data_IF_581216088700
#
_entry.id   IF_581216088700
#
_cell.length_a   1.000
_cell.length_b   1.000
_cell.length_c   1.000
_cell.angle_alpha   90.00
_cell.angle_beta   90.00
_cell.angle_gamma   90.00
#
_symmetry.space_group_name_H-M   'P 1'
#
loop_
_entity.id
_entity.type
_entity.pdbx_description
1 polymer ?
#
# COMPACT_ATOMS: atom_id res chain seq x y z
N UNK A 1 -36.45 8.76 -0.80
CA UNK A 1 -36.75 9.20 -2.10
C UNK A 1 -38.24 9.01 -2.02
N UNK A 2 -39.29 9.66 -1.90
CA UNK A 2 -40.99 10.06 -2.22
C UNK A 2 -41.39 9.01 -3.02
N UNK A 3 -40.71 8.08 -4.36
CA UNK A 3 -40.99 7.33 -5.25
C UNK A 3 -40.81 5.72 -4.69
N UNK A 4 -39.72 5.80 -4.41
CA UNK A 4 -39.14 4.74 -3.57
C UNK A 4 -39.57 3.67 -2.33
N UNK A 5 -39.61 4.97 -1.45
CA UNK A 5 -40.45 5.10 0.24
C UNK A 5 -38.26 4.30 0.64
N UNK A 6 -37.30 4.25 -0.47
CA UNK A 6 -35.99 4.13 0.24
C UNK A 6 -35.23 5.25 0.60
N UNK A 7 -34.52 5.27 1.76
CA UNK A 7 -33.56 6.18 2.12
C UNK A 7 -32.72 6.81 1.18
N UNK A 8 -32.67 8.04 1.02
CA UNK A 8 -32.16 9.08 -0.14
C UNK A 8 -30.37 9.16 0.12
N UNK A 9 -29.52 7.94 1.15
CA UNK A 9 -28.60 7.60 1.78
C UNK A 9 -27.47 7.29 0.68
N UNK A 10 -27.76 6.64 -0.93
CA UNK A 10 -26.99 6.57 -1.85
C UNK A 10 -26.92 7.60 -3.01
N UNK A 11 -27.42 8.64 -2.72
CA UNK A 11 -27.53 10.14 -3.63
C UNK A 11 -27.22 11.01 -3.41
N UNK A 12 -26.07 11.71 -3.15
CA UNK A 12 -25.48 12.76 -2.53
C UNK A 12 -25.06 13.68 -3.12
N UNK A 13 -25.13 14.83 -3.79
CA UNK A 13 -24.64 15.97 -4.50
C UNK A 13 -23.37 16.47 -3.84
N UNK A 14 -21.87 16.13 -4.48
CA UNK A 14 -20.87 16.00 -4.19
C UNK A 14 -19.85 17.09 -5.14
N UNK A 15 -18.88 17.78 -4.71
CA UNK A 15 -18.36 18.67 -5.16
C UNK A 15 -16.54 17.78 -5.62
N UNK A 16 -16.20 17.83 -6.60
CA UNK A 16 -14.97 16.94 -7.34
C UNK A 16 -13.63 18.10 -7.57
N UNK A 17 -12.75 17.85 -6.57
CA UNK A 17 -12.02 19.20 -7.09
C UNK A 17 -10.46 18.31 -7.33
N UNK A 18 -9.67 18.72 -8.04
CA UNK A 18 -8.44 18.10 -7.94
C UNK A 18 -7.57 18.04 -6.41
N UNK A 19 -6.84 16.75 -6.19
CA UNK A 19 -6.32 17.48 -4.93
C UNK A 19 -4.99 17.54 -5.62
N UNK A 20 -4.19 18.22 -4.86
CA UNK A 20 -2.29 18.51 -4.68
C UNK A 20 -1.40 18.85 -3.90
N UNK A 21 -0.91 17.48 -3.47
CA UNK A 21 -0.26 17.55 -2.47
C UNK A 21 1.06 17.71 -2.14
N UNK A 22 1.87 18.12 -1.56
CA UNK A 22 3.41 18.49 -2.07
C UNK A 22 4.17 17.41 -1.21
N UNK A 23 3.45 16.11 -1.06
CA UNK A 23 4.10 15.30 -0.50
C UNK A 23 2.88 13.80 0.11
N UNK A 24 3.18 13.16 0.26
CA UNK A 24 2.55 11.61 -0.01
C UNK A 24 3.38 10.82 1.19
N UNK A 25 2.27 9.99 1.94
CA UNK A 25 3.27 9.19 2.95
C UNK A 25 1.89 7.68 3.33
N UNK A 26 3.04 6.99 4.13
CA UNK A 26 2.14 5.88 4.47
C UNK A 26 2.97 5.56 6.02
N UNK A 27 2.45 4.97 6.79
CA UNK A 27 3.06 4.95 8.27
C UNK A 27 2.42 3.51 8.82
N UNK A 28 3.12 2.46 8.91
CA UNK A 28 3.09 1.15 9.67
C UNK A 28 3.10 1.21 10.92
N UNK A 29 2.69 0.63 11.93
CA UNK A 29 2.95 0.63 13.43
C UNK A 29 1.72 -0.10 14.03
N UNK A 30 2.31 -1.15 15.06
CA UNK A 30 1.87 -1.90 15.84
C UNK A 30 0.33 -1.25 16.50
N UNK A 31 0.44 -0.44 17.44
CA UNK A 31 -0.53 0.79 17.83
C UNK A 31 -1.52 2.20 17.39
N UNK A 32 -2.10 1.90 17.81
CA UNK A 32 -3.11 3.41 17.07
C UNK A 32 -2.34 4.59 17.68
N UNK A 33 -2.11 5.93 16.38
CA UNK A 33 -1.61 6.73 16.75
C UNK A 33 -2.85 8.13 16.52
N UNK A 34 -2.62 9.08 17.10
CA UNK A 34 -3.11 10.37 16.87
C UNK A 34 -2.26 10.97 15.66
N UNK A 35 -2.77 11.36 14.53
CA UNK A 35 -1.65 11.82 13.65
C UNK A 35 -1.78 13.44 13.76
N UNK A 36 -1.43 14.00 13.49
CA UNK A 36 -1.01 15.66 13.27
C UNK A 36 -1.72 15.90 12.32
N UNK A 37 -2.32 17.46 11.50
CA UNK A 37 -3.32 17.57 11.03
C UNK A 37 -2.52 17.73 9.59
N UNK A 38 -3.80 16.52 8.84
CA UNK A 38 -2.83 16.73 6.98
C UNK A 38 -4.09 17.11 5.96
N UNK A 39 -4.20 17.72 5.18
CA UNK A 39 -4.83 17.49 4.08
C UNK A 39 -5.70 16.27 3.98
N UNK A 40 -5.21 15.12 3.81
CA UNK A 40 -5.75 13.95 3.68
C UNK A 40 -5.08 12.96 4.63
N UNK A 41 -6.13 12.20 5.31
CA UNK A 41 -5.44 10.98 6.13
C UNK A 41 -6.32 9.80 6.27
N UNK A 42 -6.13 9.03 6.44
CA UNK A 42 -6.79 7.72 6.77
C UNK A 42 -6.27 6.68 7.83
N UNK A 43 -6.86 6.18 8.35
CA UNK A 43 -6.12 5.18 9.53
C UNK A 43 -7.09 3.41 8.84
N UNK A 44 -6.52 2.47 8.60
CA UNK A 44 -6.89 1.47 8.12
C UNK A 44 -6.05 0.36 9.01
N UNK A 45 -7.08 -0.45 10.11
CA UNK A 45 -6.56 -1.58 10.80
C UNK A 45 -6.61 -2.73 9.89
N UNK A 46 -4.87 -3.31 10.19
CA UNK A 46 -4.28 -4.46 9.79
C UNK A 46 -4.46 -5.62 10.40
N UNK A 47 -4.03 -7.16 9.75
CA UNK A 47 -3.48 -7.93 10.72
C UNK A 47 -2.81 -8.07 11.77
N UNK A 48 -1.22 -6.90 12.02
CA UNK A 48 -0.57 -7.05 12.99
C UNK A 48 -0.29 -5.46 13.29
N UNK A 49 -1.54 -4.70 13.06
CA UNK A 49 -0.89 -3.34 13.40
C UNK A 49 -2.29 -2.59 13.02
N UNK A 50 -1.58 -1.01 12.30
CA UNK A 50 -2.07 -0.17 11.95
C UNK A 50 -1.84 0.30 10.24
N UNK A 51 -2.05 0.99 9.51
CA UNK A 51 -1.91 1.63 8.27
C UNK A 51 -2.16 3.46 8.01
N UNK A 52 -1.72 3.80 7.64
CA UNK A 52 -2.17 5.29 7.59
C UNK A 52 -0.96 5.60 6.31
N UNK A 53 -2.31 6.23 5.63
CA UNK A 53 -1.97 6.81 4.43
C UNK A 53 -2.33 8.32 4.42
N UNK A 54 -1.38 9.32 4.30
CA UNK A 54 -1.26 10.21 4.02
C UNK A 54 -1.01 11.42 3.06
N UNK A 55 -1.53 12.58 2.95
CA UNK A 55 -0.84 13.51 2.14
C UNK A 55 -1.14 14.76 2.56
N UNK A 56 0.16 15.59 2.42
CA UNK A 56 -0.20 17.20 2.67
C UNK A 56 0.33 18.34 2.08
N UNK A 57 -0.11 19.26 1.49
CA UNK A 57 0.60 20.48 0.74
C UNK A 57 1.61 21.35 1.35
N UNK A 58 2.17 20.85 2.65
CA UNK A 58 3.14 21.77 3.36
C UNK A 58 4.40 20.66 3.57
N UNK A 59 5.25 20.68 3.38
CA UNK A 59 6.32 20.15 3.83
C UNK A 59 7.19 19.98 5.10
N UNK A 60 7.15 19.11 5.83
CA UNK A 60 8.05 19.23 7.42
C UNK A 60 9.08 19.41 7.18
N UNK A 61 9.93 20.52 8.18
CA UNK A 61 11.06 21.03 7.74
C UNK A 61 11.94 20.15 8.43
N UNK A 62 12.00 19.00 8.67
CA UNK A 62 12.66 17.77 9.34
C UNK A 62 12.16 17.10 9.24
N UNK A 63 12.20 16.11 8.57
CA UNK A 63 11.37 14.82 8.19
C UNK A 63 11.00 13.31 8.72
N UNK A 64 12.43 13.29 9.35
CA UNK A 64 13.29 11.62 10.40
C UNK A 64 12.39 13.04 12.32
N UNK A 65 12.39 13.80 12.34
CA UNK A 65 11.64 14.47 13.53
C UNK A 65 10.19 14.25 13.10
N UNK A 66 9.55 15.05 12.00
CA UNK A 66 8.18 14.39 11.88
C UNK A 66 7.71 13.09 11.90
N UNK A 67 8.22 12.10 11.26
CA UNK A 67 8.11 10.67 11.59
C UNK A 67 8.17 9.90 12.13
N UNK A 68 9.49 10.43 13.57
CA UNK A 68 9.90 10.35 14.72
C UNK A 68 8.32 10.73 15.58
N UNK A 69 8.06 11.74 15.97
CA UNK A 69 6.64 12.27 16.28
C UNK A 69 5.72 11.68 16.22
N UNK A 70 5.35 11.56 14.28
CA UNK A 70 3.99 10.71 14.78
C UNK A 70 3.96 9.47 14.92
N UNK A 71 4.85 8.73 15.23
CA UNK A 71 5.44 7.25 15.09
C UNK A 71 5.42 7.22 17.10
N UNK A 72 5.79 8.54 17.89
CA UNK A 72 5.41 8.37 19.13
C UNK A 72 7.12 7.99 19.46
N UNK A 73 7.65 8.61 19.15
CA UNK A 73 9.06 8.38 19.35
C UNK A 73 9.95 6.58 19.44
N UNK A 74 9.74 5.83 18.62
CA UNK A 74 10.21 4.27 18.13
C UNK A 74 11.35 4.41 19.14
N UNK A 75 11.28 3.37 19.51
CA UNK A 75 12.23 2.59 19.97
C UNK A 75 13.45 1.79 19.42
N UNK A 76 14.60 1.63 19.72
CA UNK A 76 15.32 0.01 19.16
C UNK A 76 16.41 1.29 17.42
N UNK A 77 16.99 0.47 16.76
CA UNK A 77 17.46 0.19 15.69
C UNK A 77 16.24 0.82 14.74
N UNK A 78 17.01 1.83 14.09
CA UNK A 78 16.64 2.86 12.98
C UNK A 78 17.51 2.73 11.60
N UNK A 79 16.65 2.14 10.55
CA UNK A 79 17.20 2.25 9.33
C UNK A 79 16.82 3.51 8.53
N UNK A 80 17.22 4.35 7.84
CA UNK A 80 16.74 5.45 7.03
C UNK A 80 17.75 5.47 5.28
N UNK A 81 16.90 5.67 4.22
CA UNK A 81 16.97 6.09 3.06
C UNK A 81 16.26 7.09 2.66
N UNK A 82 17.53 8.22 2.18
CA UNK A 82 17.16 9.37 1.85
C UNK A 82 17.39 9.63 0.67
N UNK A 83 16.72 10.18 -0.92
CA UNK A 83 16.96 11.06 -1.77
C UNK A 83 16.37 12.13 -1.45
N UNK A 84 17.34 13.05 -1.56
CA UNK A 84 16.65 14.34 -1.44
C UNK A 84 16.20 14.72 -3.50
N UNK A 85 17.27 14.03 -4.26
CA UNK A 85 16.84 14.87 -5.82
C UNK A 85 15.16 14.09 -6.36
N UNK A 86 14.90 12.72 -5.77
CA UNK A 86 13.60 12.79 -5.94
C UNK A 86 12.85 13.10 -4.61
N UNK A 87 12.81 13.38 -3.58
CA UNK A 87 11.91 14.12 -2.67
C UNK A 87 11.26 12.70 -1.74
N UNK A 88 12.12 11.39 -1.78
CA UNK A 88 11.78 10.11 -1.16
C UNK A 88 12.65 10.04 0.31
N UNK A 89 11.80 10.24 1.17
CA UNK A 89 12.43 9.61 2.89
C UNK A 89 11.73 8.21 3.23
N UNK A 90 12.51 7.28 4.03
CA UNK A 90 12.25 5.89 4.18
C UNK A 90 12.93 5.87 5.47
N UNK A 91 11.79 4.99 6.40
CA UNK A 91 12.31 5.29 8.09
C UNK A 91 11.97 3.57 7.97
N UNK A 92 12.52 2.71 9.08
CA UNK A 92 11.92 1.58 9.60
C UNK A 92 12.47 1.81 11.15
N UNK A 93 11.64 1.50 11.77
CA UNK A 93 12.35 0.99 13.54
C UNK A 93 12.58 -0.24 13.67
N UNK A 94 13.41 -0.95 14.06
CA UNK A 94 13.36 -2.59 14.47
C UNK A 94 13.57 -2.92 16.17
N UNK A 95 13.07 -3.29 16.76
CA UNK A 95 13.25 -3.86 18.01
C UNK A 95 13.35 -5.40 18.37
N UNK A 96 14.61 -5.76 18.59
CA UNK A 96 14.70 -7.51 18.54
C UNK A 96 14.55 -8.03 17.29
N UNK A 97 15.21 -7.49 16.06
CA UNK A 97 15.01 -7.91 14.89
C UNK A 97 13.62 -7.67 14.00
N UNK A 98 12.41 -7.44 14.88
CA UNK A 98 11.21 -7.25 14.31
C UNK A 98 10.83 -5.73 14.04
N UNK A 99 10.18 -5.76 13.23
CA UNK A 99 9.50 -4.09 12.69
C UNK A 99 8.74 -3.59 13.48
N UNK A 100 8.78 -2.73 13.91
CA UNK A 100 7.68 -2.45 14.71
C UNK A 100 7.00 -0.75 14.63
N UNK A 101 7.49 -0.07 13.55
CA UNK A 101 7.43 0.84 12.81
C UNK A 101 8.14 1.52 11.70
N UNK A 102 7.27 1.50 10.63
CA UNK A 102 7.68 2.10 9.61
C UNK A 102 7.02 3.22 8.68
N UNK A 103 7.73 4.71 8.08
CA UNK A 103 7.73 5.69 7.57
C UNK A 103 7.88 5.58 6.15
N UNK A 104 7.13 5.80 4.95
CA UNK A 104 8.01 5.81 3.24
C UNK A 104 6.93 7.47 3.15
N UNK A 105 8.04 8.21 2.70
CA UNK A 105 7.28 9.64 2.47
C UNK A 105 8.17 10.02 1.22
N UNK A 106 7.19 10.74 0.28
CA UNK A 106 7.88 10.92 -1.31
C UNK A 106 7.09 12.02 -1.82
N UNK A 107 7.89 13.01 -2.83
CA UNK A 107 6.72 13.53 -3.53
C UNK A 107 5.86 13.52 -4.35
N UNK A 108 5.80 12.01 -4.38
CA UNK A 108 5.08 11.66 -5.91
C UNK A 108 4.02 10.41 -5.13
N UNK A 109 3.08 10.36 -5.48
CA UNK A 109 1.91 9.59 -5.22
C UNK A 109 2.30 8.22 -5.05
N UNK A 110 2.89 7.51 -6.12
CA UNK A 110 4.11 6.33 -6.40
C UNK A 110 4.88 6.11 -5.20
N UNK A 111 3.82 5.73 -4.19
CA UNK A 111 5.18 4.82 -3.19
C UNK A 111 4.60 3.69 -3.19
N UNK A 112 5.76 2.82 -2.98
CA UNK A 112 5.81 1.29 -2.82
C UNK A 112 5.03 0.77 -2.24
N UNK A 113 4.58 -0.63 -2.79
CA UNK A 113 2.95 -1.71 -2.34
C UNK A 113 3.31 -1.81 -1.14
N UNK A 114 2.51 -2.06 -0.52
CA UNK A 114 2.01 -1.92 1.18
C UNK A 114 2.33 -3.23 1.69
N UNK A 115 1.48 -4.21 0.90
CA UNK A 115 1.24 -5.69 1.16
C UNK A 115 2.57 -6.44 1.84
N UNK A 116 3.66 -6.34 0.94
CA UNK A 116 4.50 -7.02 1.22
C UNK A 116 5.24 -6.32 3.03
N UNK A 117 5.08 -5.19 2.89
CA UNK A 117 5.48 -4.04 4.13
C UNK A 117 4.74 -4.57 5.29
N UNK A 118 3.66 -4.64 5.22
CA UNK A 118 2.53 -5.10 6.08
C UNK A 118 2.73 -6.25 6.51
N UNK A 119 3.05 -7.18 5.39
CA UNK A 119 3.40 -8.60 6.43
C UNK A 119 4.56 -8.39 7.14
N UNK A 120 5.49 -7.86 7.51
CA UNK A 120 6.28 -8.29 7.86
C UNK A 120 6.47 -7.19 9.38
N UNK A 121 5.49 -6.43 9.75
CA UNK A 121 4.95 -5.53 10.39
C UNK A 121 4.80 -6.60 12.27
N UNK A 122 5.81 -6.50 12.98
CA UNK A 122 5.88 -6.69 14.10
C UNK A 122 6.12 -8.81 13.75
N UNK A 123 6.66 -8.78 12.63
CA UNK A 123 7.52 -10.13 12.70
C UNK A 123 9.11 -10.20 12.17
N UNK A 124 9.59 -11.23 13.24
CA UNK A 124 10.88 -11.27 12.91
C UNK A 124 11.41 -11.40 11.17
N UNK A 125 12.56 -10.64 10.91
CA UNK A 125 12.62 -10.05 9.83
C UNK A 125 14.43 -10.91 9.66
N UNK A 126 14.41 -11.81 8.25
CA UNK A 126 15.23 -12.48 7.88
C UNK A 126 16.44 -11.44 7.70
N UNK A 127 17.48 -12.13 6.82
CA UNK A 127 18.52 -10.93 7.11
C UNK A 127 18.23 -10.31 4.85
N UNK A 128 17.58 -11.13 4.25
CA UNK A 128 16.86 -10.50 3.05
C UNK A 128 15.79 -9.70 3.12
N UNK A 129 14.96 -9.83 3.78
CA UNK A 129 14.00 -8.85 4.16
C UNK A 129 14.55 -7.81 4.86
N UNK A 130 15.50 -8.06 5.33
CA UNK A 130 16.07 -6.35 6.09
C UNK A 130 16.81 -5.64 5.44
N UNK A 131 17.95 -6.19 4.35
CA UNK A 131 18.43 -5.53 3.48
C UNK A 131 17.38 -5.24 2.53
N UNK A 132 15.88 -5.06 2.22
CA UNK A 132 15.70 -5.15 1.38
C UNK A 132 14.26 -4.23 1.65
N UNK A 133 14.18 -3.96 2.99
CA UNK A 133 13.27 -3.58 4.03
C UNK A 133 12.65 -1.77 3.38
N UNK A 134 14.13 -0.92 3.17
CA UNK A 134 13.73 0.59 2.90
C UNK A 134 13.41 0.54 1.04
N UNK A 135 13.54 -0.83 0.67
CA UNK A 135 13.63 -0.33 -0.96
C UNK A 135 12.06 -0.45 -1.21
N UNK A 136 11.12 -1.34 -0.11
CA UNK A 136 10.03 -1.30 -0.16
C UNK A 136 9.42 -2.67 -1.02
N UNK A 137 10.47 -3.29 -1.27
CA UNK A 137 10.05 -4.66 -2.44
C UNK A 137 10.53 -6.28 -1.87
N UNK A 138 10.47 -6.78 -1.77
CA UNK A 138 11.14 -8.29 -1.22
C UNK A 138 11.72 -8.61 -2.02
N UNK A 139 13.43 -8.95 -1.72
CA UNK A 139 13.79 -9.13 -2.62
C UNK A 139 14.18 -10.28 -3.15
N UNK A 140 13.37 -11.27 -2.86
CA UNK A 140 12.72 -12.16 -3.95
C UNK A 140 11.88 -11.77 -4.74
N UNK A 141 11.92 -12.22 -5.97
CA UNK A 141 11.49 -10.84 -7.32
C UNK A 141 10.07 -12.13 -7.36
N UNK A 142 9.66 -13.64 -7.00
CA UNK A 142 8.56 -14.13 -6.96
C UNK A 142 7.66 -13.57 -5.38
N UNK A 143 8.12 -12.90 -4.53
CA UNK A 143 7.79 -12.77 -3.34
C UNK A 143 6.79 -11.51 -3.62
N UNK A 144 7.49 -10.63 -4.63
CA UNK A 144 6.36 -9.44 -4.86
C UNK A 144 5.61 -9.47 -5.78
N UNK A 145 4.41 -9.46 -5.14
CA UNK A 145 2.63 -9.59 -5.98
C UNK A 145 2.35 -8.55 -6.86
N UNK A 146 3.34 -7.06 -6.89
CA UNK A 146 3.08 -6.47 -7.56
C UNK A 146 1.64 -5.41 -7.21
N UNK A 147 1.07 -4.81 -7.91
CA UNK A 147 0.11 -3.54 -7.65
C UNK A 147 -0.87 -4.48 -7.47
N UNK A 148 -2.32 -4.73 -6.29
CA UNK A 148 -3.29 -5.58 -5.99
C UNK A 148 -3.94 -4.74 -7.10
N UNK A 149 -4.57 -5.96 -8.10
CA UNK A 149 -5.34 -5.97 -9.34
C UNK A 149 -6.72 -6.21 -8.42
N UNK A 150 -6.77 -7.39 -7.92
CA UNK A 150 -8.42 -8.40 -7.37
C UNK A 150 -8.21 -7.47 -5.40
N UNK A 151 -8.62 -6.61 -4.84
CA UNK A 151 -8.44 -6.53 -3.54
C UNK A 151 -9.84 -7.27 -2.49
N UNK A 152 -10.22 -8.24 -2.98
CA UNK A 152 -11.22 -9.11 -2.26
C UNK A 152 -10.18 -10.32 -2.15
N UNK A 153 -9.15 -10.50 -2.95
CA UNK A 153 -8.51 -11.95 -2.59
C UNK A 153 -6.84 -11.70 -2.62
N UNK A 154 -6.61 -10.03 -2.05
CA UNK A 154 -5.20 -9.44 -2.63
C UNK A 154 -4.56 -9.92 -3.51
N UNK A 155 -4.91 -10.16 -4.68
CA UNK A 155 -3.99 -11.13 -5.82
C UNK A 155 -3.47 -9.50 -6.93
N UNK A 156 -2.17 -9.71 -6.86
CA UNK A 156 -1.21 -8.86 -7.06
C UNK A 156 -0.97 -8.75 -8.98
N UNK A 157 -0.86 -7.63 -9.70
CA UNK A 157 -0.52 -8.05 -11.10
C UNK A 157 0.86 -8.96 -11.33
N UNK A 158 2.09 -8.84 -10.83
CA UNK A 158 2.72 -10.10 -11.45
C UNK A 158 2.47 -11.15 -10.93
N UNK A 159 1.77 -11.70 -9.99
CA UNK A 159 0.86 -13.54 -9.69
C UNK A 159 0.31 -13.48 -10.91
N UNK A 160 -0.47 -12.50 -11.08
CA UNK A 160 -1.49 -13.03 -12.56
C UNK A 160 -1.05 -12.66 -13.34
N UNK A 161 -0.13 -11.99 -13.64
CA UNK A 161 0.63 -12.12 -15.12
C UNK A 161 1.76 -13.55 -15.12
N UNK A 162 2.06 -13.87 -13.76
CA UNK A 162 3.15 -15.15 -14.01
C UNK A 162 2.32 -16.29 -13.97
N UNK A 163 0.93 -16.31 -13.43
CA UNK A 163 -0.26 -17.79 -13.58
C UNK A 163 -0.52 -17.58 -15.37
N UNK A 164 -0.76 -16.55 -15.86
CA UNK A 164 -1.27 -16.51 -17.02
C UNK A 164 -0.09 -17.39 -18.17
N UNK A 165 0.81 -16.59 -17.63
CA UNK A 165 2.13 -17.56 -18.76
C UNK A 165 2.24 -18.76 -18.56
N UNK A 166 2.31 -19.21 -17.03
CA UNK A 166 2.41 -20.62 -16.56
C UNK A 166 2.06 -21.47 -16.84
N UNK A 167 0.72 -21.20 -17.11
CA UNK A 167 -0.87 -22.15 -17.41
C UNK A 167 -1.06 -21.60 -18.79
N UNK A 168 -0.43 -20.73 -19.08
CA UNK A 168 -1.14 -20.16 -20.54
C UNK A 168 -2.62 -19.94 -20.69
N UNK A 169 -2.96 -19.25 -19.17
CA UNK A 169 -4.17 -19.08 -19.46
C UNK A 169 -5.09 -17.68 -20.52
N UNK A 170 -6.33 -18.12 -20.98
CA UNK A 170 -6.51 -17.10 -21.96
C UNK A 170 -8.09 -16.26 -21.99
N UNK A 171 -7.99 -16.46 -20.42
CA UNK A 171 -9.66 -15.98 -19.91
C UNK A 171 -9.72 -15.60 -18.71
N UNK A 172 -10.47 -14.56 -18.42
CA UNK A 172 -10.88 -14.34 -16.91
C UNK A 172 -11.51 -15.56 -16.43
N UNK A 173 -11.98 -16.12 -16.61
CA UNK A 173 -12.61 -17.41 -15.61
C UNK A 173 -11.40 -18.31 -15.47
N UNK A 174 -10.43 -18.88 -16.31
CA UNK A 174 -9.48 -19.43 -15.89
C UNK A 174 -8.73 -18.51 -14.89
N UNK A 175 -8.53 -17.52 -14.96
CA UNK A 175 -7.87 -16.99 -13.95
C UNK A 175 -8.48 -16.61 -12.66
N UNK A 176 -9.88 -16.46 -12.72
CA UNK A 176 -10.38 -17.03 -11.23
C UNK A 176 -10.57 -17.77 -10.82
N UNK A 177 -10.33 -19.16 -11.92
CA UNK A 177 -10.27 -20.94 -10.92
C UNK A 177 -9.04 -20.87 -10.58
N UNK A 178 -7.39 -20.39 -10.96
CA UNK A 178 -6.12 -20.43 -10.47
C UNK A 178 -6.27 -19.58 -9.25
N UNK A 179 -6.94 -18.09 -8.99
CA UNK A 179 -6.39 -16.97 -8.46
C UNK A 179 -7.52 -16.85 -7.94
N UNK A 180 -9.09 -17.19 -7.84
CA UNK A 180 -10.47 -16.54 -7.08
C UNK A 180 -10.42 -14.96 -7.55
N UNK A 181 -9.63 -14.65 -8.71
CA UNK A 181 -9.68 -12.77 -9.08
C UNK A 181 -10.15 -12.95 -10.09
N UNK A 182 -11.21 -11.69 -9.66
CA UNK A 182 -12.95 -11.60 -10.88
C UNK A 182 -13.66 -12.36 -10.14
N UNK A 183 -13.81 -13.20 -9.06
CA UNK A 183 -15.34 -14.38 -8.83
C UNK A 183 -15.82 -14.02 -7.48
N UNK A 184 -15.46 -12.87 -7.14
CA UNK A 184 -15.94 -12.12 -6.34
C UNK A 184 -17.29 -10.82 -6.97
N UNK A 185 -16.79 -9.75 -6.44
CA UNK A 185 -17.03 -8.34 -6.88
C UNK A 185 -17.27 -8.33 -8.23
N UNK A 186 -16.18 -8.72 -9.23
CA UNK A 186 -16.24 -8.67 -10.48
C UNK A 186 -15.62 -7.09 -10.77
N UNK A 187 -15.16 -6.20 -9.88
CA UNK A 187 -14.34 -4.62 -10.37
C UNK A 187 -13.45 -5.07 -10.90
N UNK A 188 -12.23 -6.12 -10.41
CA UNK A 188 -11.58 -6.30 -11.44
C UNK A 188 -11.12 -7.29 -12.87
N UNK A 189 -12.11 -7.49 -13.12
CA UNK A 189 -12.36 -8.28 -14.68
C UNK A 189 -12.27 -7.06 -15.60
N UNK A 190 -12.02 -5.84 -16.03
CA UNK A 190 -12.17 -4.92 -17.08
C UNK A 190 -10.41 -5.16 -17.17
N UNK A 191 -9.51 -4.90 -15.79
CA UNK A 191 -7.74 -5.18 -15.83
C UNK A 191 -7.57 -6.35 -15.71
N UNK A 192 -8.64 -7.42 -15.78
CA UNK A 192 -8.01 -8.86 -15.75
C UNK A 192 -7.85 -9.21 -17.14
N UNK A 193 -8.77 -8.58 -18.11
CA UNK A 193 -9.03 -8.22 -19.51
C UNK A 193 -8.09 -7.72 -20.09
N UNK A 194 -7.28 -6.74 -19.84
CA UNK A 194 -6.30 -5.85 -20.29
C UNK A 194 -5.04 -6.35 -20.27
N UNK A 195 -5.16 -7.05 -19.28
CA UNK A 195 -3.57 -7.92 -19.08
C UNK A 195 -3.20 -9.45 -19.77
N UNK A 196 -4.53 -9.93 -20.19
CA UNK A 196 -4.58 -10.96 -20.89
C UNK A 196 -4.27 -10.15 -22.48
N UNK A 197 -5.09 -8.87 -22.89
CA UNK A 197 -4.96 -8.78 -24.37
C UNK A 197 -3.31 -8.20 -24.32
N UNK A 198 -2.51 -8.15 -23.34
CA UNK A 198 -0.82 -7.76 -23.17
C UNK A 198 -0.14 -8.51 -23.08
N UNK A 199 -0.39 -9.84 -22.57
CA UNK A 199 0.27 -11.29 -22.63
C UNK A 199 -0.01 -11.85 -24.27
N UNK A 200 -0.59 -11.61 -25.21
CA UNK A 200 -1.32 -12.45 -26.26
C UNK A 200 -0.47 -11.35 -27.13
N UNK A 201 -0.17 -10.01 -27.17
CA UNK A 201 0.30 -9.42 -28.06
C UNK A 201 1.95 -9.69 -28.32
#
# INVERSE_FOLDING_TARGET
DPISGQPENKHTPVAVKRFEAAWHGYLLTKEPLTLPTCDYSVAIRIENGWRYELAHHQKPLDWMDWASVCLKQPQGERLEYQDMSLGVQRYAWLQADKLTALAFLGAEAALPPRAWLMSLLNQPLDKLSRRALLSGKPADPNADVGRIICACFGVGEKTILRTINKQTLCSVAEIGKCLKAGTNCGSCQPELKKLLEIQAA
#
